data_IF_141655063809
#
_entry.id   IF_141655063809
#
_cell.length_a   1.000
_cell.length_b   1.000
_cell.length_c   1.000
_cell.angle_alpha   90.00
_cell.angle_beta   90.00
_cell.angle_gamma   90.00
#
_symmetry.space_group_name_H-M   'P 1'
#
loop_
_entity.id
_entity.type
_entity.pdbx_description
1 polymer ?
#
# COMPACT_ATOMS: atom_id res chain seq x y z
N UNK A 1 2.82 11.90 -3.76
CA UNK A 1 3.90 10.97 -3.09
C UNK A 1 5.68 10.98 -3.96
N UNK A 2 5.45 11.67 -5.41
CA UNK A 2 6.66 11.82 -6.00
C UNK A 2 7.33 13.18 -5.40
N UNK A 3 8.53 12.97 -5.04
CA UNK A 3 9.43 14.31 -4.47
C UNK A 3 9.93 15.31 -5.46
N UNK A 4 10.41 15.91 -5.08
CA UNK A 4 11.16 17.28 -6.31
C UNK A 4 12.95 16.29 -6.42
N UNK A 5 12.93 15.71 -5.38
CA UNK A 5 14.53 15.38 -5.29
C UNK A 5 14.65 13.93 -5.95
N UNK A 6 13.46 12.79 -5.96
CA UNK A 6 13.18 11.65 -6.47
C UNK A 6 13.36 12.30 -8.14
N UNK A 7 12.37 12.96 -8.43
CA UNK A 7 12.36 13.74 -10.16
C UNK A 7 13.43 14.13 -10.83
N UNK A 8 14.07 14.58 -9.86
CA UNK A 8 15.77 14.87 -10.66
C UNK A 8 16.37 13.97 -10.25
N UNK A 9 16.39 12.83 -9.44
CA UNK A 9 17.20 11.51 -9.57
C UNK A 9 16.59 10.82 -10.93
N UNK A 10 15.46 10.90 -11.28
CA UNK A 10 15.36 10.08 -12.34
C UNK A 10 15.25 10.45 -13.82
N UNK A 11 15.50 12.00 -14.10
CA UNK A 11 16.28 12.68 -14.55
C UNK A 11 17.59 12.27 -15.19
N UNK A 12 18.41 12.53 -13.72
CA UNK A 12 19.95 11.98 -14.19
C UNK A 12 19.90 10.84 -14.72
N UNK A 13 18.91 10.00 -13.60
CA UNK A 13 19.69 8.44 -14.10
C UNK A 13 18.88 8.05 -15.47
N UNK A 14 18.14 8.33 -16.14
CA UNK A 14 17.35 8.61 -17.36
C UNK A 14 19.28 8.93 -18.65
N UNK A 15 19.00 9.90 -18.05
CA UNK A 15 20.12 10.87 -19.23
C UNK A 15 21.51 9.82 -18.39
N UNK A 16 22.02 9.41 -17.68
CA UNK A 16 23.09 8.51 -17.68
C UNK A 16 22.87 6.83 -18.53
N UNK A 17 21.66 6.47 -18.25
CA UNK A 17 21.66 4.98 -19.10
C UNK A 17 21.15 5.65 -20.49
N UNK A 18 21.02 6.26 -21.28
CA UNK A 18 20.72 7.12 -21.91
C UNK A 18 21.86 7.44 -23.04
N UNK A 19 22.82 7.52 -22.42
CA UNK A 19 24.29 8.45 -22.78
C UNK A 19 23.67 10.14 -23.30
N UNK A 20 22.87 11.11 -22.83
CA UNK A 20 21.77 12.19 -23.79
C UNK A 20 21.68 13.20 -22.37
N UNK A 21 22.34 14.05 -22.98
CA UNK A 21 22.14 15.44 -21.84
C UNK A 21 20.43 16.00 -21.89
N UNK A 22 19.49 15.65 -23.31
CA UNK A 22 18.35 16.28 -22.87
C UNK A 22 17.39 15.10 -22.28
N UNK A 23 16.63 16.32 -21.16
CA UNK A 23 15.73 16.08 -20.24
C UNK A 23 14.80 14.18 -20.36
N UNK A 24 15.09 13.42 -19.29
CA UNK A 24 14.68 12.38 -19.51
C UNK A 24 15.11 11.38 -20.20
N UNK A 25 16.84 11.68 -20.69
CA UNK A 25 17.79 11.13 -21.67
C UNK A 25 16.65 10.81 -22.76
N UNK A 26 16.06 11.80 -23.30
CA UNK A 26 14.73 11.40 -24.37
C UNK A 26 13.89 10.49 -24.00
N UNK A 27 13.58 9.90 -22.93
CA UNK A 27 12.59 9.27 -23.18
C UNK A 27 11.02 9.80 -22.93
N UNK A 28 9.75 9.08 -23.53
CA UNK A 28 8.62 9.65 -23.13
C UNK A 28 7.85 9.23 -21.68
N UNK A 29 7.83 10.29 -20.91
CA UNK A 29 7.71 10.26 -19.51
C UNK A 29 5.99 10.58 -19.53
N UNK A 30 5.43 9.77 -18.98
CA UNK A 30 4.07 10.14 -18.39
C UNK A 30 3.92 10.10 -16.60
N UNK A 31 3.73 11.67 -16.24
CA UNK A 31 3.55 11.66 -14.87
C UNK A 31 1.53 11.08 -14.43
N UNK A 32 1.40 10.50 -13.67
CA UNK A 32 -0.40 10.09 -13.07
C UNK A 32 -0.24 10.16 -11.38
N UNK A 33 -0.67 11.27 -11.34
CA UNK A 33 -1.17 11.22 -9.84
C UNK A 33 -2.72 12.12 -9.68
N UNK A 34 -2.86 12.12 -8.51
CA UNK A 34 -3.44 13.19 -7.64
C UNK A 34 -3.30 14.13 -6.45
N UNK A 35 -2.83 15.21 -6.99
CA UNK A 35 -2.27 16.49 -5.72
C UNK A 35 -3.42 16.83 -4.52
N UNK A 36 -4.39 16.85 -4.33
CA UNK A 36 -5.12 16.56 -3.13
C UNK A 36 -5.01 15.10 -2.28
N UNK A 37 -4.12 14.41 -2.74
CA UNK A 37 -4.09 12.86 -2.10
C UNK A 37 -2.57 13.60 -1.01
N UNK A 38 -2.02 12.09 -0.72
CA UNK A 38 -0.80 12.39 0.39
C UNK A 38 0.26 13.67 -0.36
N UNK A 39 0.55 14.06 0.39
CA UNK A 39 2.40 15.07 -0.34
C UNK A 39 3.59 14.27 0.36
N UNK A 40 4.49 14.18 -0.56
CA UNK A 40 6.17 13.58 -0.37
C UNK A 40 6.30 13.47 1.21
N UNK A 41 6.35 12.16 1.82
CA UNK A 41 6.51 12.68 3.15
C UNK A 41 7.94 13.17 3.42
N UNK A 42 7.66 14.56 4.16
CA UNK A 42 9.68 14.83 4.75
C UNK A 42 10.02 15.47 3.36
N UNK A 43 9.38 15.72 2.34
CA UNK A 43 9.99 15.96 1.26
C UNK A 43 8.92 17.19 0.86
N UNK A 44 9.77 18.11 -0.39
CA UNK A 44 9.33 18.80 -1.08
C UNK A 44 8.20 18.34 -2.68
N UNK A 45 7.60 18.96 -2.43
CA UNK A 45 6.83 18.27 -3.76
C UNK A 45 7.20 19.11 -4.97
N UNK A 46 7.01 18.40 -6.46
CA UNK A 46 7.52 18.64 -7.52
C UNK A 46 7.00 19.95 -8.07
N UNK A 47 6.07 20.76 -7.43
CA UNK A 47 5.08 21.79 -7.85
C UNK A 47 5.51 22.85 -6.88
N UNK A 48 6.31 22.64 -6.29
CA UNK A 48 6.61 24.06 -5.03
C UNK A 48 7.52 24.76 -5.84
N UNK A 49 7.28 26.17 -5.67
CA UNK A 49 8.50 26.71 -6.57
C UNK A 49 9.82 27.11 -5.87
N UNK A 50 10.82 27.40 -6.58
CA UNK A 50 11.73 27.50 -6.16
C UNK A 50 12.40 28.32 -5.43
N UNK A 51 11.25 30.03 -5.25
CA UNK A 51 10.99 31.02 -3.90
C UNK A 51 11.34 30.00 -2.96
N UNK A 52 10.43 29.34 -2.59
CA UNK A 52 9.43 28.48 -1.25
C UNK A 52 10.36 27.72 -0.71
N UNK A 53 11.42 27.16 -1.72
CA UNK A 53 12.57 26.45 -1.40
C UNK A 53 13.65 26.34 -0.91
N UNK A 54 13.94 28.08 -0.98
CA UNK A 54 15.12 28.44 -0.48
C UNK A 54 15.43 28.23 0.79
N UNK A 55 15.26 27.92 2.09
CA UNK A 55 15.23 28.34 3.55
C UNK A 55 15.03 26.65 3.94
N UNK A 56 15.76 26.11 3.19
CA UNK A 56 15.69 24.46 3.59
C UNK A 56 17.07 24.07 2.98
N UNK A 57 17.15 23.02 3.28
CA UNK A 57 18.53 22.64 3.17
C UNK A 57 18.68 21.98 1.77
N UNK A 58 17.66 21.95 0.66
CA UNK A 58 17.72 21.40 -0.21
C UNK A 58 17.34 21.83 -1.40
N UNK A 59 17.55 23.75 -1.83
CA UNK A 59 17.11 24.53 -2.77
C UNK A 59 18.18 24.07 -3.75
N UNK A 60 18.67 23.34 -3.69
CA UNK A 60 19.59 23.25 -5.19
C UNK A 60 18.68 21.80 -6.31
N UNK A 61 18.06 21.40 -5.79
CA UNK A 61 16.89 20.85 -6.57
C UNK A 61 15.67 21.80 -7.60
N UNK A 62 15.63 22.48 -6.57
CA UNK A 62 14.08 23.47 -7.26
C UNK A 62 14.01 23.95 -8.47
N UNK A 63 14.98 24.73 -9.24
CA UNK A 63 14.87 25.55 -10.36
C UNK A 63 15.35 24.23 -11.10
N UNK A 64 15.85 23.12 -11.35
CA UNK A 64 15.78 22.05 -12.17
C UNK A 64 15.07 21.46 -12.49
N UNK A 65 14.07 20.89 -11.03
CA UNK A 65 12.54 20.42 -10.85
C UNK A 65 11.74 21.35 -11.78
N UNK A 66 11.78 22.71 -11.67
CA UNK A 66 10.66 23.77 -11.89
C UNK A 66 10.49 23.84 -13.63
N UNK A 67 12.33 23.77 -13.80
CA UNK A 67 12.26 23.45 -15.14
C UNK A 67 11.80 22.39 -16.01
N UNK A 68 12.00 21.24 -15.79
CA UNK A 68 11.54 20.06 -15.79
C UNK A 68 10.00 19.58 -15.88
N UNK A 69 9.37 19.74 -15.02
CA UNK A 69 8.10 19.80 -14.54
C UNK A 69 7.50 21.00 -15.88
N UNK A 70 7.79 21.90 -15.53
CA UNK A 70 6.80 22.86 -17.06
C UNK A 70 7.25 22.44 -18.61
N UNK A 71 7.64 21.26 -18.72
CA UNK A 71 8.12 20.67 -19.92
C UNK A 71 6.60 19.65 -19.97
N UNK A 72 6.13 19.58 -18.81
CA UNK A 72 5.04 18.43 -19.34
C UNK A 72 3.64 19.10 -19.78
N UNK A 73 3.12 18.62 -20.48
CA UNK A 73 1.46 19.05 -20.92
C UNK A 73 0.73 18.26 -19.55
N UNK A 74 -0.62 19.00 -19.40
CA UNK A 74 -1.59 18.92 -18.39
C UNK A 74 -2.41 18.02 -19.03
N UNK A 75 -2.80 17.34 -18.84
CA UNK A 75 -4.61 16.41 -18.68
C UNK A 75 -5.39 15.85 -17.76
N UNK A 76 -6.88 16.56 -17.32
CA UNK A 76 -7.03 16.25 -16.50
C UNK A 76 -8.46 15.69 -16.37
N UNK A 77 -8.05 14.54 -16.05
CA UNK A 77 -9.85 13.66 -15.63
C UNK A 77 -10.35 13.80 -15.03
N UNK A 78 -11.81 14.04 -15.91
CA UNK A 78 -12.64 14.57 -14.95
C UNK A 78 -13.79 13.93 -14.24
N UNK A 79 -14.00 12.44 -15.41
CA UNK A 79 -14.82 10.90 -14.59
C UNK A 79 -14.20 10.71 -13.54
N UNK A 80 -14.86 10.23 -12.59
CA UNK A 80 -15.39 10.12 -11.45
C UNK A 80 -15.22 8.32 -11.55
N UNK A 81 -14.46 7.07 -11.76
CA UNK A 81 -14.67 5.86 -11.72
C UNK A 81 -15.15 5.24 -10.51
N UNK A 82 -14.49 5.56 -9.16
CA UNK A 82 -14.59 4.58 -7.92
C UNK A 82 -16.16 5.05 -7.89
N UNK A 83 -16.37 5.92 -7.34
CA UNK A 83 -18.18 6.33 -6.36
C UNK A 83 -18.72 6.62 -7.62
N UNK A 84 -18.98 6.19 -8.96
CA UNK A 84 -19.95 6.39 -10.29
C UNK A 84 -21.10 6.59 -9.84
N UNK A 85 -21.20 5.39 -9.03
CA UNK A 85 -22.11 4.65 -8.64
C UNK A 85 -23.23 6.05 -7.36
N UNK A 86 -22.40 6.70 -7.19
CA UNK A 86 -22.64 7.58 -5.69
C UNK A 86 -22.59 8.99 -5.72
N UNK A 87 -22.68 9.85 -6.65
CA UNK A 87 -22.57 10.99 -6.98
C UNK A 87 -22.36 11.59 -6.10
N UNK A 88 -23.43 11.79 -4.90
CA UNK A 88 -23.21 12.71 -3.77
C UNK A 88 -22.12 12.71 -3.25
N UNK A 89 -21.90 11.68 -2.90
CA UNK A 89 -20.71 10.81 -2.40
C UNK A 89 -19.63 11.47 -2.94
N UNK A 90 -18.99 11.40 -4.28
CA UNK A 90 -17.90 12.01 -4.71
C UNK A 90 -17.85 13.34 -5.23
N UNK A 91 -18.95 14.30 -4.36
CA UNK A 91 -18.89 15.43 -4.75
C UNK A 91 -18.40 15.71 -3.67
N UNK A 92 -18.73 15.19 -2.52
CA UNK A 92 -18.20 15.50 -0.98
C UNK A 92 -17.27 15.68 -0.81
N UNK A 93 -16.28 14.31 -1.45
CA UNK A 93 -14.65 13.80 -1.42
C UNK A 93 -14.31 14.92 -2.27
N UNK A 94 -14.38 15.51 -3.12
CA UNK A 94 -14.01 15.96 -3.66
C UNK A 94 -14.01 17.78 -3.57
N UNK A 95 -15.04 17.88 -2.93
CA UNK A 95 -15.34 19.25 -1.92
C UNK A 95 -13.98 19.31 -0.87
N UNK A 96 -14.12 18.05 0.13
CA UNK A 96 -13.37 17.86 1.07
C UNK A 96 -11.76 17.82 0.72
N UNK A 97 -11.39 17.36 -0.50
CA UNK A 97 -10.26 17.15 -0.73
C UNK A 97 -9.67 18.97 -1.50
N UNK A 98 -10.63 19.85 -1.62
CA UNK A 98 -10.37 21.12 -2.40
C UNK A 98 -10.38 22.23 -0.77
N UNK A 99 -10.82 20.70 0.62
CA UNK A 99 -11.09 22.36 1.57
C UNK A 99 -12.14 23.37 1.39
N UNK A 100 -13.59 22.76 0.55
CA UNK A 100 -14.13 23.98 0.17
C UNK A 100 -15.87 22.65 0.71
N UNK A 101 -15.91 22.09 1.67
CA UNK A 101 -17.13 21.88 2.21
C UNK A 101 -17.80 22.19 2.40
N UNK A 102 -19.36 21.80 1.90
CA UNK A 102 -20.83 22.70 2.38
C UNK A 102 -21.52 21.75 3.22
N UNK A 103 -22.36 22.42 4.01
CA UNK A 103 -23.03 21.76 4.92
C UNK A 103 -23.41 20.55 4.66
N UNK A 104 -23.80 20.68 3.43
CA UNK A 104 -24.69 18.93 3.36
C UNK A 104 -23.31 17.63 3.25
N UNK A 105 -22.16 18.20 2.58
CA UNK A 105 -20.74 17.22 2.55
C UNK A 105 -20.74 16.58 4.14
N UNK A 106 -20.64 17.42 5.16
CA UNK A 106 -20.42 18.22 6.71
C UNK A 106 -21.37 16.80 7.25
N UNK A 107 -22.61 17.37 6.75
CA UNK A 107 -23.71 16.79 7.57
C UNK A 107 -23.96 14.63 6.71
N UNK A 108 -23.06 15.01 5.35
CA UNK A 108 -23.13 13.12 4.83
C UNK A 108 -22.23 12.64 5.65
N UNK A 109 -20.94 13.47 5.85
CA UNK A 109 -20.01 12.73 6.47
C UNK A 109 -19.54 12.45 8.46
N UNK A 110 -20.71 13.28 8.89
CA UNK A 110 -21.62 13.24 10.37
C UNK A 110 -22.34 12.03 10.05
N UNK A 111 -22.74 11.47 9.48
CA UNK A 111 -24.00 10.36 9.44
C UNK A 111 -23.18 9.35 9.36
N UNK A 112 -21.83 9.47 9.14
CA UNK A 112 -20.99 8.69 8.60
C UNK A 112 -19.98 8.40 9.85
N UNK A 113 -20.16 8.55 10.88
CA UNK A 113 -18.87 9.13 12.30
C UNK A 113 -19.93 8.82 13.27
N UNK A 114 -19.21 7.66 13.63
CA UNK A 114 -19.71 7.11 15.58
C UNK A 114 -18.58 7.50 16.12
N UNK A 115 -19.53 7.21 17.59
CA UNK A 115 -18.52 7.63 18.96
C UNK A 115 -17.78 6.28 19.29
N UNK A 116 -17.94 5.00 18.93
CA UNK A 116 -17.10 3.80 19.09
C UNK A 116 -17.71 2.74 17.82
N UNK A 117 -16.80 2.17 17.97
CA UNK A 117 -16.79 0.92 16.84
C UNK A 117 -18.31 0.15 16.54
N UNK A 118 -19.07 0.52 15.55
CA UNK A 118 -20.22 -0.39 15.22
C UNK A 118 -19.99 -1.84 15.47
N UNK A 119 -21.45 -2.58 16.36
CA UNK A 119 -21.15 -3.72 16.63
C UNK A 119 -20.63 -4.92 15.61
N UNK A 120 -21.68 -4.76 14.56
CA UNK A 120 -20.89 -5.50 13.76
C UNK A 120 -19.63 -5.83 12.99
N UNK A 121 -18.91 -4.86 13.71
CA UNK A 121 -17.36 -4.73 13.16
C UNK A 121 -16.67 -5.62 14.28
N UNK A 122 -17.27 -5.73 15.27
CA UNK A 122 -16.76 -6.19 16.65
C UNK A 122 -16.55 -8.05 16.45
N UNK A 123 -16.12 -8.28 15.48
CA UNK A 123 -16.17 -9.75 14.73
C UNK A 123 -15.10 -10.23 15.20
N UNK A 124 -15.14 -12.00 15.68
CA UNK A 124 -13.98 -12.45 16.01
C UNK A 124 -13.73 -13.59 14.71
N UNK A 125 -14.24 -13.54 13.92
CA UNK A 125 -14.50 -13.93 13.01
C UNK A 125 -13.33 -13.78 11.84
N UNK A 126 -13.02 -12.25 11.45
CA UNK A 126 -12.16 -11.47 10.86
C UNK A 126 -12.14 -12.06 9.29
N UNK A 127 -13.14 -11.84 9.05
CA UNK A 127 -13.57 -12.49 7.27
C UNK A 127 -13.77 -11.37 6.45
N UNK A 128 -14.31 -11.54 5.24
CA UNK A 128 -14.41 -10.46 3.86
C UNK A 128 -15.06 -10.03 4.12
N UNK A 129 -16.00 -9.99 4.96
CA UNK A 129 -17.08 -8.78 5.45
C UNK A 129 -17.13 -7.99 6.53
N UNK A 130 -15.80 -8.08 7.34
CA UNK A 130 -15.23 -6.94 7.78
C UNK A 130 -14.71 -5.49 7.16
N UNK A 131 -14.36 -4.09 7.84
CA UNK A 131 -14.42 -3.76 7.09
C UNK A 131 -12.34 -3.44 7.36
N UNK A 132 -11.69 -3.44 5.82
CA UNK A 132 -10.76 -2.72 6.12
C UNK A 132 -10.28 -1.29 6.97
N UNK A 133 -9.50 -2.00 8.27
CA UNK A 133 -9.73 -0.91 9.19
C UNK A 133 -8.54 0.42 8.51
N UNK A 134 -8.09 1.63 8.92
CA UNK A 134 -7.56 2.82 8.10
C UNK A 134 -6.86 3.37 9.74
N UNK A 135 -5.71 3.56 9.94
CA UNK A 135 -4.47 4.15 10.71
C UNK A 135 -4.13 5.41 10.32
N UNK A 136 -3.65 5.91 11.04
CA UNK A 136 -2.58 7.31 11.01
C UNK A 136 -0.94 6.22 11.07
N UNK A 137 -0.80 6.10 12.51
CA UNK A 137 0.18 5.45 12.62
C UNK A 137 0.54 4.19 12.74
N UNK A 138 1.68 3.41 12.26
CA UNK A 138 2.30 2.25 12.07
C UNK A 138 1.57 1.40 13.79
N UNK A 139 1.99 2.06 14.95
CA UNK A 139 2.06 1.08 16.06
C UNK A 139 0.66 0.84 16.47
N UNK A 140 -0.57 2.01 15.81
CA UNK A 140 -2.04 1.57 15.73
C UNK A 140 -2.01 0.77 15.09
N UNK A 141 -1.82 0.29 14.04
CA UNK A 141 -1.85 -0.82 12.88
C UNK A 141 -1.18 -2.00 13.43
N UNK A 142 -0.08 -2.06 13.60
CA UNK A 142 0.49 -3.33 14.53
C UNK A 142 0.02 -4.10 15.73
N UNK A 143 -0.86 -2.72 16.34
CA UNK A 143 -1.66 -3.15 17.99
C UNK A 143 -2.71 -3.92 17.48
N UNK A 144 -3.84 -3.61 16.28
CA UNK A 144 -5.02 -4.04 15.72
C UNK A 144 -4.22 -5.37 15.22
N UNK A 145 -3.62 -5.41 14.21
CA UNK A 145 -3.31 -6.54 13.22
C UNK A 145 -2.33 -8.02 14.68
N UNK A 146 -2.00 -7.62 14.96
CA UNK A 146 -1.82 -8.37 16.72
C UNK A 146 -2.81 -9.06 17.30
N UNK A 147 -4.26 -7.80 17.32
CA UNK A 147 -4.98 -8.45 18.45
C UNK A 147 -6.68 -9.33 17.78
N UNK A 148 -6.15 -8.97 16.51
CA UNK A 148 -6.46 -9.83 15.14
C UNK A 148 -6.22 -10.93 15.17
N UNK A 149 -4.89 -11.03 14.56
CA UNK A 149 -3.92 -11.99 15.03
C UNK A 149 -3.86 -13.10 16.29
N UNK A 150 -4.20 -12.84 17.29
CA UNK A 150 -4.59 -13.31 18.46
C UNK A 150 -5.93 -13.77 18.45
N UNK A 151 -7.14 -13.04 18.13
CA UNK A 151 -8.59 -13.48 18.46
C UNK A 151 -9.02 -14.54 17.35
N UNK A 152 -8.64 -14.88 16.38
CA UNK A 152 -8.72 -15.52 15.20
C UNK A 152 -7.76 -16.89 15.65
N UNK A 153 -9.51 -17.83 15.88
CA UNK A 153 -9.03 -19.50 15.99
C UNK A 153 -9.08 -20.27 15.14
N UNK A 154 -8.33 -20.19 13.99
CA UNK A 154 -7.60 -20.97 12.36
C UNK A 154 -6.55 -21.49 12.69
N UNK A 155 -6.24 -22.36 11.63
CA UNK A 155 -5.04 -22.68 11.59
C UNK A 155 -3.85 -22.21 11.41
N UNK A 156 -3.09 -22.43 11.59
CA UNK A 156 -1.54 -21.58 11.16
C UNK A 156 -0.47 -21.63 11.37
N UNK A 157 0.47 -21.23 11.37
CA UNK A 157 2.24 -20.95 11.01
C UNK A 157 2.84 -20.06 11.36
N UNK A 158 3.38 -19.86 12.40
CA UNK A 158 5.00 -18.72 12.44
C UNK A 158 5.78 -19.11 12.14
N UNK A 159 6.33 -18.16 10.80
CA UNK A 159 7.91 -18.78 9.78
C UNK A 159 8.91 -17.68 10.26
N UNK A 160 9.92 -18.11 10.81
CA UNK A 160 10.83 -17.39 11.07
C UNK A 160 11.84 -17.19 9.30
N UNK A 161 11.89 -16.05 9.20
CA UNK A 161 12.94 -15.66 7.95
C UNK A 161 14.03 -16.79 7.87
N UNK A 162 14.42 -16.90 6.85
CA UNK A 162 15.37 -18.11 6.24
C UNK A 162 16.79 -17.32 5.76
N UNK A 163 17.73 -17.03 6.91
CA UNK A 163 18.62 -15.76 6.25
C UNK A 163 20.36 -16.38 5.74
N UNK A 164 20.92 -15.94 4.95
CA UNK A 164 22.18 -16.67 4.17
C UNK A 164 23.09 -15.52 4.17
N UNK A 165 24.38 -15.75 4.74
CA UNK A 165 25.52 -14.99 4.79
C UNK A 165 26.18 -15.43 3.43
N UNK A 166 26.26 -14.60 2.28
CA UNK A 166 27.18 -14.54 1.57
C UNK A 166 28.74 -13.42 1.18
N UNK A 167 29.63 -14.33 0.58
CA UNK A 167 30.97 -13.81 0.60
C UNK A 167 31.59 -14.42 1.67
N UNK A 168 33.07 -13.97 1.47
CA UNK A 168 33.99 -14.89 2.23
C UNK A 168 34.54 -13.53 3.41
N UNK A 169 34.15 -14.36 4.51
CA UNK A 169 34.46 -13.47 5.64
C UNK A 169 34.84 -14.94 6.78
N UNK A 170 35.47 -14.48 8.06
CA UNK A 170 35.30 -15.44 9.28
C UNK A 170 33.92 -15.51 9.55
N UNK A 171 33.64 -16.49 10.66
CA UNK A 171 32.43 -17.24 11.17
C UNK A 171 32.20 -16.15 11.89
N UNK A 172 32.64 -15.21 12.78
CA UNK A 172 32.19 -13.82 14.00
C UNK A 172 31.74 -12.86 12.83
N UNK A 173 32.62 -12.50 11.54
CA UNK A 173 31.64 -11.51 11.01
C UNK A 173 30.88 -12.16 10.09
N UNK A 174 30.72 -12.89 9.89
CA UNK A 174 29.39 -13.45 8.97
C UNK A 174 28.17 -13.31 10.39
N UNK A 175 28.37 -14.19 11.24
CA UNK A 175 27.61 -13.56 12.36
C UNK A 175 27.16 -12.07 12.78
N UNK A 176 27.94 -11.49 12.79
CA UNK A 176 28.26 -9.83 12.60
C UNK A 176 27.08 -9.26 12.45
N UNK A 177 26.84 -9.85 10.83
CA UNK A 177 26.33 -9.25 9.97
C UNK A 177 25.22 -9.37 9.59
N UNK A 178 24.68 -11.01 9.84
CA UNK A 178 23.59 -11.90 10.47
C UNK A 178 22.94 -10.64 11.48
N UNK A 179 23.23 -10.60 12.64
CA UNK A 179 22.35 -10.40 13.38
C UNK A 179 21.89 -8.50 13.16
N UNK A 180 22.80 -7.85 12.38
CA UNK A 180 22.70 -7.08 12.29
C UNK A 180 21.91 -6.73 10.86
N UNK A 181 21.70 -7.74 9.89
CA UNK A 181 20.55 -8.02 9.37
C UNK A 181 18.98 -8.36 9.90
N UNK A 182 19.35 -9.24 11.03
CA UNK A 182 18.06 -9.69 11.72
C UNK A 182 17.36 -8.60 12.86
N UNK A 183 18.09 -7.15 12.95
CA UNK A 183 17.53 -6.36 13.87
C UNK A 183 17.05 -4.81 12.79
N UNK A 184 17.33 -5.01 11.39
CA UNK A 184 16.75 -4.56 10.29
C UNK A 184 14.95 -3.98 10.50
N UNK A 185 14.55 -2.69 10.86
CA UNK A 185 13.21 -2.82 10.32
C UNK A 185 12.43 -3.42 9.13
N UNK A 186 10.98 -4.12 8.55
CA UNK A 186 10.60 -4.65 7.72
C UNK A 186 10.89 -3.53 6.24
N UNK A 187 10.38 -2.19 6.56
CA UNK A 187 10.78 -1.36 5.40
C UNK A 187 11.88 -1.54 4.83
N UNK A 188 13.23 -1.71 5.33
CA UNK A 188 14.52 -1.74 5.19
C UNK A 188 15.28 -3.21 4.73
N UNK A 189 14.29 -4.35 4.73
CA UNK A 189 14.53 -4.96 4.07
C UNK A 189 13.66 -5.94 2.95
N UNK A 190 13.59 -4.59 1.87
CA UNK A 190 12.55 -5.09 0.61
C UNK A 190 11.22 -5.79 1.48
N UNK A 191 10.84 -5.26 2.41
CA UNK A 191 9.58 -5.67 2.65
C UNK A 191 9.29 -7.22 3.14
N UNK A 192 10.62 -7.96 3.12
CA UNK A 192 10.08 -8.76 4.04
C UNK A 192 10.71 -9.32 5.27
N UNK A 193 9.32 -9.65 5.85
CA UNK A 193 8.99 -9.67 7.68
C UNK A 193 10.47 -10.58 8.37
N UNK A 194 10.56 -10.57 9.25
CA UNK A 194 11.89 -11.33 10.42
C UNK A 194 11.00 -12.98 10.22
N UNK A 195 10.23 -12.25 11.31
CA UNK A 195 8.63 -13.18 11.64
C UNK A 195 7.68 -12.81 10.85
N UNK A 196 6.88 -14.09 10.57
CA UNK A 196 5.69 -13.84 9.94
C UNK A 196 4.90 -15.22 10.56
N UNK A 197 3.55 -14.58 11.59
CA UNK A 197 2.78 -15.82 11.68
C UNK A 197 1.57 -15.71 10.59
N UNK A 198 1.09 -16.83 10.08
CA UNK A 198 0.25 -17.51 8.99
C UNK A 198 -0.91 -18.01 9.87
N UNK A 199 -2.57 -16.84 9.22
CA UNK A 199 -3.93 -17.72 9.93
C UNK A 199 -4.50 -17.95 8.83
N UNK A 200 -5.15 -18.82 8.70
CA UNK A 200 -6.13 -19.29 7.80
C UNK A 200 -7.52 -18.01 7.69
N UNK A 201 -7.86 -17.36 7.04
CA UNK A 201 -9.06 -16.40 7.09
C UNK A 201 -8.24 -15.19 7.30
N UNK A 202 -7.56 -14.87 7.75
CA UNK A 202 -6.45 -13.42 7.88
C UNK A 202 -6.30 -12.98 6.78
N UNK A 203 -6.72 -11.48 6.87
CA UNK A 203 -6.28 -10.74 5.64
C UNK A 203 -4.51 -10.26 5.95
N UNK A 204 -4.34 -10.66 4.49
CA UNK A 204 -2.62 -10.07 3.90
C UNK A 204 -2.89 -9.20 2.61
N UNK A 205 -1.50 -8.34 2.92
CA UNK A 205 -1.02 -7.34 1.77
C UNK A 205 0.40 -8.09 1.67
N UNK A 206 0.44 -8.30 0.23
CA UNK A 206 1.46 -8.16 -0.70
C UNK A 206 2.79 -7.28 -0.36
N UNK A 207 3.42 -7.73 0.09
CA UNK A 207 4.58 -6.48 0.77
C UNK A 207 5.56 -6.04 0.00
N UNK A 208 6.03 -6.97 -1.33
CA UNK A 208 7.09 -6.20 -2.16
C UNK A 208 6.24 -6.77 -3.57
N UNK A 209 7.18 -6.32 -4.78
CA UNK A 209 6.40 -6.98 -6.11
C UNK A 209 6.96 -8.37 -6.18
N UNK A 210 5.69 -8.90 -6.69
CA UNK A 210 5.78 -10.81 -6.84
C UNK A 210 5.83 -10.55 -8.33
N UNK A 211 4.87 -9.92 -9.14
CA UNK A 211 4.57 -10.07 -10.62
C UNK A 211 3.61 -9.00 -10.95
N UNK A 212 4.51 -7.62 -11.08
CA UNK A 212 3.75 -6.43 -11.80
C UNK A 212 2.68 -6.25 -12.62
N UNK A 213 3.07 -7.06 -14.00
CA UNK A 213 2.36 -7.42 -14.79
C UNK A 213 0.73 -8.46 -14.14
N UNK A 214 1.16 -9.24 -13.59
CA UNK A 214 -0.32 -9.53 -13.24
C UNK A 214 -0.78 -9.03 -11.73
N UNK A 215 -0.19 -7.63 -11.69
CA UNK A 215 -1.71 -7.64 -10.33
C UNK A 215 -1.07 -7.91 -9.06
N UNK A 216 0.07 -8.44 -8.61
CA UNK A 216 0.59 -8.93 -7.28
C UNK A 216 1.53 -7.99 -7.24
N UNK A 217 1.60 -6.69 -6.67
CA UNK A 217 2.60 -5.86 -6.53
C UNK A 217 1.89 -5.77 -5.25
N UNK A 218 3.18 -5.00 -4.57
CA UNK A 218 3.19 -4.51 -3.52
C UNK A 218 1.87 -3.31 -3.34
N UNK A 219 0.83 -3.88 -1.64
CA UNK A 219 -0.28 -3.12 -1.57
C UNK A 219 -1.49 -3.96 -2.01
N UNK A 220 -1.25 -5.12 -2.71
CA UNK A 220 -2.02 -5.85 -3.23
C UNK A 220 -2.86 -6.70 -1.83
N UNK A 221 -3.90 -6.46 -1.55
CA UNK A 221 -4.35 -6.99 -0.16
C UNK A 221 -5.31 -8.16 -0.84
N UNK A 222 -5.50 -9.60 0.04
CA UNK A 222 -6.01 -10.56 0.11
C UNK A 222 -6.39 -11.37 1.38
N UNK A 223 -7.48 -12.15 1.23
CA UNK A 223 -7.54 -13.46 2.62
C UNK A 223 -6.52 -14.77 2.06
N UNK A 224 -5.96 -14.89 3.34
CA UNK A 224 -5.61 -16.00 3.17
C UNK A 224 -6.62 -17.61 3.42
N UNK A 225 -6.49 -17.64 2.50
CA UNK A 225 -7.57 -19.39 1.90
C UNK A 225 -6.77 -20.48 2.60
N UNK A 226 -5.75 -21.32 2.43
CA UNK A 226 -4.59 -22.35 2.80
C UNK A 226 -3.54 -22.10 2.66
N UNK A 227 -2.84 -22.69 3.57
CA UNK A 227 -1.34 -23.39 3.97
C UNK A 227 -0.98 -24.35 3.22
N UNK A 228 0.00 -24.35 2.28
CA UNK A 228 0.14 -25.90 2.08
C UNK A 228 1.13 -25.82 2.37
N UNK A 229 1.61 -27.12 3.10
CA UNK A 229 2.70 -27.79 3.68
C UNK A 229 3.23 -28.68 2.74
N UNK A 230 5.28 -28.73 3.02
CA UNK A 230 5.85 -29.92 2.67
C UNK A 230 6.12 -30.36 3.88
N UNK A 231 5.84 -32.04 3.92
CA UNK A 231 6.18 -32.67 4.44
C UNK A 231 8.13 -32.75 4.54
N UNK A 232 9.21 -33.15 5.03
CA UNK A 232 10.81 -33.72 5.47
C UNK A 232 10.51 -34.58 7.13
N UNK A 233 11.29 -35.93 6.29
CA UNK A 233 11.48 -36.91 7.10
C UNK A 233 13.05 -36.69 7.19
N UNK A 234 13.00 -36.41 8.88
CA UNK A 234 15.02 -36.61 8.98
C UNK A 234 14.30 -37.28 10.26
N UNK A 235 15.69 -38.31 10.62
CA UNK A 235 15.64 -39.12 12.04
C UNK A 235 14.16 -39.65 12.35
N UNK A 236 13.35 -40.18 11.85
CA UNK A 236 12.00 -40.54 11.75
C UNK A 236 10.99 -39.25 12.22
N UNK A 237 11.49 -37.75 12.70
CA UNK A 237 10.24 -37.08 12.69
C UNK A 237 9.83 -36.35 11.69
N UNK A 238 8.83 -36.26 11.52
CA UNK A 238 8.10 -35.32 10.20
C UNK A 238 7.48 -34.22 10.71
N UNK A 239 8.58 -33.21 10.14
CA UNK A 239 8.30 -31.68 10.16
C UNK A 239 7.65 -31.25 9.02
N UNK A 240 6.27 -30.10 9.41
CA UNK A 240 5.93 -29.61 8.52
C UNK A 240 6.23 -28.33 8.56
N UNK A 241 6.58 -27.85 7.02
CA UNK A 241 7.10 -26.66 6.80
C UNK A 241 5.80 -25.59 5.84
N UNK A 242 5.26 -24.59 5.74
CA UNK A 242 4.51 -23.84 4.53
C UNK A 242 5.44 -23.96 3.60
N UNK A 243 4.97 -24.88 2.46
CA UNK A 243 6.12 -24.27 1.07
C UNK A 243 4.73 -22.91 -0.10
N UNK A 244 4.22 -22.80 0.38
CA UNK A 244 3.34 -21.90 -0.32
C UNK A 244 2.12 -21.51 0.46
N UNK A 245 1.40 -20.26 0.11
CA UNK A 245 -0.12 -19.87 0.56
C UNK A 245 -1.14 -19.82 -0.89
N UNK A 246 -2.28 -20.02 -0.14
CA UNK A 246 -3.43 -19.44 -1.57
C UNK A 246 -4.24 -18.36 -0.63
N UNK A 247 -3.61 -17.42 -1.49
CA UNK A 247 -4.64 -16.21 -1.35
C UNK A 247 -5.76 -15.86 -1.74
N UNK A 248 -6.93 -15.29 -1.75
CA UNK A 248 -8.04 -14.90 -2.62
C UNK A 248 -8.03 -13.16 -2.46
N UNK A 249 -8.15 -12.91 -4.05
CA UNK A 249 -8.37 -11.35 -3.81
C UNK A 249 -9.61 -10.85 -4.09
N UNK A 250 -9.95 -9.56 -4.03
CA UNK A 250 -11.10 -8.87 -4.62
C UNK A 250 -11.02 -8.90 -5.89
N UNK A 251 -9.80 -8.36 -6.34
CA UNK A 251 -9.35 -8.04 -7.02
C UNK A 251 -8.88 -9.61 -7.93
N UNK A 252 -10.32 -9.33 -9.20
CA UNK A 252 -10.12 -10.66 -9.93
C UNK A 252 -8.94 -10.97 -11.00
N UNK A 253 -8.44 -9.25 -11.66
CA UNK A 253 -7.51 -9.49 -12.44
C UNK A 253 -5.99 -9.78 -11.91
N UNK A 254 -5.48 -9.34 -10.34
CA UNK A 254 -4.44 -9.91 -9.31
C UNK A 254 -4.27 -11.09 -9.36
N UNK A 255 -2.89 -11.43 -9.86
CA UNK A 255 -2.44 -13.11 -9.85
C UNK A 255 -3.72 -14.04 -11.05
N UNK A 256 -4.20 -13.69 -11.61
CA UNK A 256 -5.10 -14.16 -12.81
C UNK A 256 -4.43 -15.39 -13.81
N UNK A 257 -2.87 -14.74 -14.28
CA UNK A 257 -1.79 -15.53 -15.12
C UNK A 257 -1.13 -16.54 -14.00
N UNK A 258 -1.07 -16.18 -12.76
CA UNK A 258 -0.40 -17.34 -11.81
C UNK A 258 -1.51 -18.53 -11.70
N UNK A 259 -2.96 -17.69 -11.30
CA UNK A 259 -3.76 -19.06 -11.67
C UNK A 259 -4.25 -20.00 -12.57
N UNK A 260 -3.83 -18.89 -13.68
CA UNK A 260 -4.32 -19.94 -15.39
C UNK A 260 -2.50 -20.90 -15.52
N UNK A 261 -1.72 -20.73 -15.28
CA UNK A 261 -0.47 -21.04 -14.60
C UNK A 261 -0.67 -22.85 -13.81
N UNK A 262 -1.04 -22.20 -12.85
CA UNK A 262 -1.40 -23.90 -11.81
C UNK A 262 -2.33 -24.55 -12.45
N UNK A 263 -3.34 -24.23 -13.15
CA UNK A 263 -4.17 -24.88 -13.99
C UNK A 263 -3.91 -25.50 -15.16
N UNK A 264 -2.70 -24.81 -15.53
CA UNK A 264 -1.95 -25.80 -16.79
C UNK A 264 -1.29 -26.93 -15.87
N UNK A 265 -0.93 -26.76 -14.82
CA UNK A 265 -0.63 -27.81 -13.91
C UNK A 265 -1.46 -28.98 -13.32
N UNK A 266 -2.44 -28.56 -13.32
CA UNK A 266 -3.57 -29.77 -12.70
C UNK A 266 -4.93 -29.93 -13.37
N UNK A 267 -4.52 -30.49 -14.67
CA UNK A 267 -6.10 -30.93 -15.35
C UNK A 267 -7.44 -31.08 -14.37
N UNK A 268 -8.03 -29.93 -14.68
CA UNK A 268 -9.27 -30.17 -14.89
C UNK A 268 -10.12 -28.74 -15.35
N UNK A 269 -11.04 -28.78 -15.52
CA UNK A 269 -11.97 -27.80 -16.37
C UNK A 269 -13.09 -27.38 -15.04
N UNK A 270 -14.02 -26.06 -14.76
CA UNK A 270 -15.22 -25.16 -15.38
C UNK A 270 -15.22 -24.14 -14.58
N UNK A 271 -15.88 -23.24 -15.38
CA UNK A 271 -17.07 -22.32 -15.06
C UNK A 271 -16.44 -21.62 -13.77
N UNK A 272 -16.19 -19.92 -14.44
CA UNK A 272 -16.55 -18.54 -13.40
C UNK A 272 -17.98 -18.58 -12.53
N UNK A 273 -17.93 -18.91 -11.52
CA UNK A 273 -19.42 -18.57 -10.71
C UNK A 273 -19.88 -16.98 -10.38
N UNK A 274 -20.86 -16.56 -10.88
CA UNK A 274 -21.24 -14.82 -11.06
C UNK A 274 -21.53 -14.52 -9.48
N UNK A 275 -21.23 -15.10 -8.56
CA UNK A 275 -21.86 -14.98 -7.24
C UNK A 275 -20.30 -14.33 -6.43
N UNK A 276 -20.68 -13.20 -5.94
CA UNK A 276 -19.35 -13.08 -4.86
C UNK A 276 -18.71 -13.96 -3.71
N UNK A 277 -19.58 -14.10 -3.64
CA UNK A 277 -19.45 -15.06 -2.02
C UNK A 277 -19.12 -16.87 -2.65
N UNK A 278 -19.97 -17.19 -3.83
CA UNK A 278 -19.18 -18.58 -4.44
C UNK A 278 -17.83 -18.47 -4.67
N UNK A 279 -17.42 -17.20 -5.02
CA UNK A 279 -15.85 -16.56 -5.72
C UNK A 279 -14.66 -16.75 -4.45
N UNK A 280 -14.82 -16.36 -3.43
CA UNK A 280 -14.00 -16.46 -2.40
C UNK A 280 -13.62 -17.88 -2.12
N UNK A 281 -14.82 -18.81 -2.03
CA UNK A 281 -15.04 -20.02 -1.23
C UNK A 281 -14.38 -20.91 -2.38
N UNK A 282 -14.38 -20.69 -3.74
CA UNK A 282 -13.93 -21.38 -5.13
C UNK A 282 -12.04 -21.55 -4.80
N UNK A 283 -11.22 -22.53 -4.77
CA UNK A 283 -9.97 -22.79 -5.26
C UNK A 283 -9.08 -22.38 -6.30
N UNK A 284 -10.14 -21.73 -7.31
CA UNK A 284 -10.00 -21.93 -8.61
C UNK A 284 -9.52 -20.54 -9.01
N UNK A 285 -10.02 -19.19 -7.93
CA UNK A 285 -9.93 -18.22 -7.70
C UNK A 285 -8.84 -17.87 -6.77
N UNK A 286 -8.35 -19.07 -6.32
CA UNK A 286 -6.65 -18.43 -5.24
C UNK A 286 -5.52 -18.17 -5.71
N UNK A 287 -4.78 -17.72 -5.54
CA UNK A 287 -3.38 -17.45 -6.32
C UNK A 287 -2.90 -17.96 -5.41
N UNK A 288 -1.84 -18.91 -5.69
CA UNK A 288 -0.52 -19.58 -4.80
C UNK A 288 0.64 -18.53 -4.72
N UNK A 289 0.83 -17.89 -3.62
CA UNK A 289 2.14 -17.17 -3.22
C UNK A 289 3.13 -18.18 -2.63
N UNK A 290 4.38 -18.21 -3.14
CA UNK A 290 5.58 -18.41 -2.89
C UNK A 290 6.41 -17.65 -2.08
N UNK A 291 6.99 -18.47 -1.00
CA UNK A 291 8.67 -17.59 -0.47
C UNK A 291 9.37 -17.00 -1.50
N UNK A 292 9.73 -15.67 -1.21
CA UNK A 292 10.70 -14.94 -1.91
C UNK A 292 12.32 -14.83 -1.43
N UNK A 293 13.39 -14.84 -2.28
CA UNK A 293 14.43 -14.45 -1.66
C UNK A 293 15.03 -12.91 -2.16
N UNK A 294 15.06 -12.28 -1.44
CA UNK A 294 15.37 -10.68 -1.71
C UNK A 294 17.17 -10.84 -1.02
N UNK A 295 18.13 -9.18 -1.27
CA UNK A 295 19.23 -9.63 -0.71
C UNK A 295 18.85 -8.13 0.57
N UNK A 296 18.93 -8.13 1.86
CA UNK A 296 18.31 -7.21 2.98
C UNK A 296 19.23 -6.67 3.60
N UNK A 297 20.86 -7.28 3.66
CA UNK A 297 21.95 -6.13 4.04
C UNK A 297 22.76 -6.26 3.30
N UNK A 298 23.56 -5.30 3.02
CA UNK A 298 25.06 -5.37 2.57
C UNK A 298 25.98 -4.59 3.28
N UNK A 299 27.12 -5.25 3.50
CA UNK A 299 28.22 -4.77 4.40
C UNK A 299 29.26 -4.63 3.50
N UNK A 300 29.10 -3.56 2.65
CA UNK A 300 29.92 -2.94 1.53
C UNK A 300 31.29 -3.02 2.00
N UNK A 301 31.79 -2.52 2.98
CA UNK A 301 33.20 -2.56 3.41
C UNK A 301 33.83 -3.96 3.72
N UNK A 302 32.83 -5.03 4.12
CA UNK A 302 33.22 -6.21 4.09
C UNK A 302 32.93 -7.39 2.98
N UNK A 303 32.57 -6.87 1.67
CA UNK A 303 32.12 -7.76 0.53
C UNK A 303 30.96 -8.83 1.16
N UNK A 304 30.11 -8.35 1.94
CA UNK A 304 29.24 -9.51 2.80
C UNK A 304 27.88 -9.05 2.31
N UNK A 305 26.75 -9.65 2.06
CA UNK A 305 25.28 -9.27 2.03
C UNK A 305 24.70 -10.64 3.07
N UNK A 306 23.58 -10.35 3.12
CA UNK A 306 22.65 -11.35 3.49
C UNK A 306 21.23 -11.12 2.56
N UNK A 307 21.16 -12.29 2.01
CA UNK A 307 19.69 -12.81 1.28
C UNK A 307 18.60 -13.22 2.35
N UNK A 308 17.64 -12.60 2.65
CA UNK A 308 16.40 -12.95 3.02
C UNK A 308 15.76 -13.75 2.32
N UNK A 309 14.94 -15.28 2.65
CA UNK A 309 14.02 -15.71 2.18
C UNK A 309 12.52 -16.03 3.08
N UNK A 310 11.46 -15.41 2.74
CA UNK A 310 10.25 -15.05 3.57
C UNK A 310 9.19 -15.14 2.50
N UNK A 311 7.82 -15.43 2.53
CA UNK A 311 7.16 -14.87 2.38
C UNK A 311 6.64 -13.20 1.76
N UNK A 312 6.64 -13.14 1.01
CA UNK A 312 5.56 -11.62 0.56
C UNK A 312 4.95 -11.39 0.85
N UNK A 313 4.19 -10.77 2.48
CA UNK A 313 2.75 -10.97 3.07
C UNK A 313 3.30 -10.13 4.53
N UNK A 314 2.49 -9.41 4.60
CA UNK A 314 2.01 -8.75 5.72
C UNK A 314 0.98 -8.80 6.22
N UNK A 315 0.83 -8.63 7.48
CA UNK A 315 -0.85 -8.62 8.05
C UNK A 315 -1.29 -7.27 7.60
N UNK A 316 -2.34 -7.42 7.16
CA UNK A 316 -3.62 -6.74 6.27
C UNK A 316 -4.69 -6.14 7.29
N UNK A 317 -5.02 -6.65 8.01
CA UNK A 317 -6.39 -6.32 8.79
C UNK A 317 -6.86 -5.01 9.23
N UNK A 318 -5.67 -3.99 9.62
CA UNK A 318 -5.44 -2.81 9.63
C UNK A 318 -4.12 -2.48 8.42
N UNK A 319 -4.05 -1.29 7.68
CA UNK A 319 -3.62 -0.81 7.33
C UNK A 319 -3.33 1.10 7.48
N UNK A 320 -2.24 1.43 7.14
CA UNK A 320 -2.00 3.44 7.18
C UNK A 320 -2.91 3.63 6.22
N UNK A 321 -3.28 4.66 6.39
CA UNK A 321 -3.97 5.85 5.11
C UNK A 321 -2.80 6.07 4.21
N UNK A 322 -1.60 5.96 4.36
CA UNK A 322 -0.53 5.78 3.55
C UNK A 322 -0.17 4.97 2.36
N UNK A 323 -0.89 4.00 3.14
CA UNK A 323 -0.53 2.42 2.60
C UNK A 323 -1.55 2.16 1.88
N UNK A 324 -3.05 2.66 2.46
CA UNK A 324 -4.23 2.25 1.79
C UNK A 324 -4.06 3.51 0.30
N UNK A 325 -3.25 4.38 0.06
CA UNK A 325 -3.35 5.21 -0.72
C UNK A 325 -3.37 4.40 -2.37
N UNK A 326 -4.51 4.78 -3.51
CA UNK A 326 -4.38 3.97 -4.77
C UNK A 326 -5.41 2.68 -4.84
N UNK A 327 -5.40 2.08 -3.54
CA UNK A 327 -6.65 0.86 -3.46
C UNK A 327 -7.74 1.36 -3.43
N UNK A 328 -8.69 0.23 -3.39
CA UNK A 328 -10.13 0.49 -2.96
C UNK A 328 -10.46 -0.41 -2.44
N UNK A 329 -11.51 -0.42 -1.37
CA UNK A 329 -11.96 -1.50 -0.32
C UNK A 329 -13.41 -1.65 -0.35
N UNK A 330 -13.97 -2.66 -0.28
CA UNK A 330 -15.53 -2.90 0.03
C UNK A 330 -16.85 -1.76 0.34
N UNK A 331 -15.36 -2.09 2.05
CA UNK A 331 -15.66 -0.91 3.54
C UNK A 331 -14.90 -0.94 3.83
N UNK A 332 -14.89 0.22 4.44
CA UNK A 332 -13.61 1.00 4.99
C UNK A 332 -14.09 1.58 6.46
N UNK A 333 -13.05 1.35 7.93
CA UNK A 333 -13.73 1.17 8.62
C UNK A 333 -12.07 2.77 9.29
N UNK A 334 -12.30 4.33 9.34
CA UNK A 334 -11.23 4.82 9.40
C UNK A 334 -11.10 5.24 11.31
N UNK A 335 -10.19 4.70 12.05
CA UNK A 335 -10.74 5.06 13.30
C UNK A 335 -9.15 6.45 13.35
N UNK A 336 -9.99 7.00 14.15
CA UNK A 336 -9.03 8.65 14.26
C UNK A 336 -9.25 8.88 15.69
N UNK A 337 -9.69 8.14 16.89
CA UNK A 337 -9.58 7.93 18.38
C UNK A 337 -8.49 8.49 18.28
N UNK A 338 -8.12 9.66 19.36
CA UNK A 338 -6.82 9.77 20.13
C UNK A 338 -6.17 10.14 19.65
N UNK A 339 -6.07 10.71 18.22
CA UNK A 339 -5.19 11.30 17.44
C UNK A 339 -5.12 12.90 17.26
N UNK A 340 -3.79 13.15 16.93
CA UNK A 340 -4.45 14.76 16.54
C UNK A 340 -5.07 15.23 15.85
N UNK A 341 -5.92 16.23 15.33
CA UNK A 341 -6.56 16.48 14.09
C UNK A 341 -5.74 15.79 12.40
N UNK A 342 -6.75 15.34 11.54
CA UNK A 342 -5.76 14.36 10.96
C UNK A 342 -5.41 15.94 9.93
N UNK A 343 -4.80 16.07 9.09
CA UNK A 343 -4.75 16.65 7.49
C UNK A 343 -5.79 16.37 6.74
N UNK A 344 -6.11 17.19 5.74
CA UNK A 344 -7.18 17.10 4.54
C UNK A 344 -6.23 15.86 3.67
N UNK A 345 -5.29 15.59 2.92
CA UNK A 345 -5.10 14.80 2.23
C UNK A 345 -4.97 13.79 3.00
N UNK A 346 -4.60 13.10 4.34
CA UNK A 346 -4.79 12.15 5.05
C UNK A 346 -6.59 11.89 5.19
N UNK A 347 -7.73 12.79 5.50
CA UNK A 347 -8.88 12.28 5.29
C UNK A 347 -9.40 12.39 4.08
N UNK A 348 -9.11 12.83 2.97
CA UNK A 348 -9.50 12.80 2.09
C UNK A 348 -9.06 11.27 1.15
N UNK A 349 -7.76 10.92 1.36
CA UNK A 349 -6.96 9.83 0.82
C UNK A 349 -7.89 8.65 1.54
N UNK A 350 -8.39 8.54 2.85
CA UNK A 350 -9.09 7.62 3.81
C UNK A 350 -10.44 7.28 3.43
N UNK A 351 -11.30 8.81 3.50
CA UNK A 351 -12.46 8.68 3.18
C UNK A 351 -12.73 7.91 1.00
N UNK A 352 -11.84 8.29 0.62
CA UNK A 352 -11.64 7.73 -0.85
C UNK A 352 -11.87 6.41 -1.51
N UNK A 353 -11.10 5.61 -0.12
CA UNK A 353 -11.38 3.91 -0.83
C UNK A 353 -12.15 3.62 -0.79
N UNK A 354 -13.26 3.99 0.07
CA UNK A 354 -14.61 3.72 -0.38
C UNK A 354 -15.64 3.42 -1.37
N UNK A 355 -16.40 2.98 -1.48
CA UNK A 355 -17.24 3.40 -3.43
C UNK A 355 -18.25 4.28 -3.24
N UNK A 356 -19.03 3.67 -1.93
CA UNK A 356 -20.20 4.75 -1.50
C UNK A 356 -20.37 4.66 -0.11
N UNK A 357 -21.08 5.70 0.31
CA UNK A 357 -20.41 6.49 1.84
C UNK A 357 -21.37 5.71 2.96
N UNK A 358 -22.44 4.89 2.28
CA UNK A 358 -22.89 3.67 3.20
C UNK A 358 -21.83 2.88 3.83
N UNK A 359 -20.64 2.63 3.49
CA UNK A 359 -19.99 1.80 3.22
C UNK A 359 -18.83 2.18 3.93
N UNK A 360 -18.54 3.94 4.33
CA UNK A 360 -17.54 4.25 5.00
C UNK A 360 -18.29 4.22 6.41
N UNK A 361 -17.14 4.14 7.25
CA UNK A 361 -17.74 4.49 9.01
C UNK A 361 -16.19 4.71 9.52
N UNK A 362 -16.44 6.44 10.27
CA UNK A 362 -15.39 7.03 11.12
C UNK A 362 -15.93 6.87 12.05
N UNK A 363 -14.70 6.54 13.11
CA UNK A 363 -14.93 6.19 14.42
C UNK A 363 -13.73 7.86 15.11
N UNK A 364 -14.79 8.48 15.57
CA UNK A 364 -14.03 9.85 16.03
C UNK A 364 -15.67 10.78 17.03
N UNK A 365 -14.71 11.38 18.04
CA UNK A 365 -16.16 11.88 18.73
C UNK A 365 -16.65 13.04 18.12
N UNK A 366 -16.25 13.69 16.93
CA UNK A 366 -16.83 14.48 15.62
C UNK A 366 -16.14 13.67 14.22
N UNK A 367 -16.95 14.29 13.51
CA UNK A 367 -16.23 14.51 11.73
C UNK A 367 -15.31 16.10 12.15
N UNK A 368 -13.70 15.59 11.79
CA UNK A 368 -12.60 16.30 11.79
C UNK A 368 -12.97 16.93 10.51
N UNK A 369 -14.17 18.30 10.63
CA UNK A 369 -13.80 19.43 8.88
C UNK A 369 -12.40 19.70 8.48
N UNK A 370 -11.75 19.52 7.73
CA UNK A 370 -10.37 20.05 7.13
C UNK A 370 -10.80 21.53 7.40
N UNK A 371 -9.69 22.33 7.28
CA UNK A 371 -9.34 23.65 7.06
C UNK A 371 -9.70 23.96 5.66
N UNK A 372 -10.03 25.45 4.72
CA UNK A 372 -10.16 25.91 3.72
C UNK A 372 -8.32 25.62 3.54
N UNK A 373 -8.55 25.36 1.69
CA UNK A 373 -6.88 25.45 1.56
C UNK A 373 -6.54 26.77 1.26
N UNK A 374 -5.48 27.06 1.95
CA UNK A 374 -4.75 28.68 1.68
C UNK A 374 -4.71 28.55 0.37
N UNK A 375 -4.77 29.55 -0.34
CA UNK A 375 -5.32 30.69 -1.69
C UNK A 375 -3.43 31.17 -1.93
N UNK A 376 -2.80 31.13 -0.63
CA UNK A 376 -1.44 31.34 -1.07
C UNK A 376 -0.68 29.80 -1.18
N UNK A 377 -1.02 28.87 -0.99
CA UNK A 377 -0.70 27.79 -0.83
C UNK A 377 -0.02 27.20 -2.26
N UNK A 378 1.25 26.53 -2.01
CA UNK A 378 1.99 26.04 -3.54
C UNK A 378 1.06 24.85 -3.86
N UNK A 379 0.38 24.00 -3.04
CA UNK A 379 -0.83 23.36 -3.68
C UNK A 379 -2.02 23.56 -4.58
N UNK A 380 -2.57 25.07 -4.02
CA UNK A 380 -3.50 25.67 -4.25
C UNK A 380 -3.35 26.73 -5.49
N UNK A 381 -2.10 27.32 -5.67
CA UNK A 381 -1.75 27.75 -7.04
C UNK A 381 -1.01 26.61 -8.19
N UNK A 382 -0.64 25.56 -7.99
CA UNK A 382 -0.96 24.43 -9.17
C UNK A 382 -2.21 23.92 -9.00
N UNK A 383 -3.21 23.73 -8.62
CA UNK A 383 -4.40 23.55 -8.74
C UNK A 383 -5.06 24.76 -10.15
N UNK A 384 -4.83 25.87 -9.15
CA UNK A 384 -5.45 27.03 -10.35
C UNK A 384 -4.61 26.50 -12.03
N UNK A 385 -3.10 26.68 -11.67
CA UNK A 385 -2.64 26.82 -12.59
C UNK A 385 -2.65 25.68 -13.87
N UNK A 386 -3.59 24.23 -13.30
CA UNK A 386 -4.16 23.21 -14.31
C UNK A 386 -5.11 23.41 -14.86
N UNK A 387 -5.96 24.62 -13.36
CA UNK A 387 -7.35 24.56 -14.31
C UNK A 387 -7.37 25.27 -16.00
N UNK A 388 -6.56 26.25 -16.24
CA UNK A 388 -5.97 26.81 -17.59
C UNK A 388 -5.60 25.67 -18.69
N UNK A 389 -5.70 24.48 -18.27
CA UNK A 389 -5.51 23.44 -19.33
C UNK A 389 -6.58 22.34 -19.49
N UNK A 390 -8.02 22.71 -19.06
CA UNK A 390 -8.98 22.50 -19.64
C UNK A 390 -9.36 22.78 -20.87
N UNK A 391 -8.94 22.09 -21.96
CA UNK A 391 -9.57 22.21 -23.48
C UNK A 391 -10.94 22.03 -23.04
#
# INVERSE_FOLDING_TARGET
MLSAKQFNFVDHRLQDIFHSDVPFGAVNVTLVGDFLQLRPIMATSIYTPSTHSAYSDRGEFCLRTEFLYRLFSVVRLTEILRQRDDVPYAAALTNMGRGCMTDDDIALFNSRTFSTVPDEFVSCSFDSSQPVRLFFRNGAVDLYNEEVMTNIDSEGFSCEAYNVVFGSATITQKQEVLSAANNLPTQDTNNLARSLTLKRGMVYMISCNVDTGDGLINGTVGTLKQIEYRESKQDGVVTKFPQAVWVYTSDSMAGRKARLREKGRNQASLAVSTDLNSRENDPANWTRISPRSETVYEARSKGLHVKRTQFPLLPAAALTIHKSQGSTYDKVLLDIRGQPRLNRDALYVACSRARHAENLNIIANSFPVPDPMPAQSDLYLELERQKRFEL
#
